data_IF_898337223695
#
_entry.id   IF_898337223695
#
_cell.length_a   1.000
_cell.length_b   1.000
_cell.length_c   1.000
_cell.angle_alpha   90.00
_cell.angle_beta   90.00
_cell.angle_gamma   90.00
#
_symmetry.space_group_name_H-M   'P 1'
#
loop_
_entity.id
_entity.type
_entity.pdbx_description
1 polymer ?
#
# COMPACT_ATOMS: atom_id res chain seq x y z
N UNK A 1 -10.82 -14.10 19.08
CA UNK A 1 -10.24 -13.10 18.03
C UNK A 1 -11.28 -11.82 18.22
N UNK A 2 -10.26 -10.67 17.80
CA UNK A 2 -11.96 -9.70 17.71
C UNK A 2 -11.55 -8.44 16.64
N UNK A 3 -12.76 -8.33 16.35
CA UNK A 3 -13.00 -7.30 15.74
C UNK A 3 -12.96 -6.01 16.10
N UNK A 4 -12.17 -5.06 15.38
CA UNK A 4 -11.35 -3.68 15.96
C UNK A 4 -12.53 -2.58 15.04
N UNK A 5 -13.06 -1.39 15.89
CA UNK A 5 -13.68 -0.21 15.35
C UNK A 5 -12.91 0.89 16.10
N UNK A 6 -12.50 1.90 14.63
CA UNK A 6 -12.16 3.37 15.32
C UNK A 6 -13.35 4.12 14.52
N UNK A 7 -14.35 4.72 15.18
CA UNK A 7 -15.47 5.43 15.27
C UNK A 7 -15.02 7.40 15.41
N UNK A 8 -15.11 7.68 14.34
CA UNK A 8 -14.47 8.91 14.45
C UNK A 8 -13.20 9.43 15.16
N UNK A 9 -12.28 8.49 14.65
CA UNK A 9 -10.99 9.18 15.79
C UNK A 9 -10.06 10.08 15.24
N UNK A 10 -9.73 11.30 16.14
CA UNK A 10 -8.94 12.35 15.76
C UNK A 10 -7.63 12.63 16.73
N UNK A 11 -6.88 12.77 16.25
CA UNK A 11 -5.22 13.14 17.07
C UNK A 11 -4.98 14.40 16.57
N UNK A 12 -4.84 15.24 17.57
CA UNK A 12 -4.33 16.92 17.41
C UNK A 12 -2.85 16.18 18.53
N UNK A 13 -1.78 17.03 17.93
CA UNK A 13 -0.45 17.02 19.21
C UNK A 13 -0.49 18.79 19.22
N UNK A 14 -0.20 19.46 20.61
CA UNK A 14 -0.31 20.68 20.90
C UNK A 14 -1.42 21.16 20.25
N UNK A 15 -1.45 22.52 19.71
CA UNK A 15 -2.54 23.58 19.36
C UNK A 15 -2.80 22.91 17.79
N UNK A 16 -1.96 22.54 16.84
CA UNK A 16 -2.20 22.74 15.61
C UNK A 16 -1.90 21.46 14.98
N UNK A 17 -1.33 20.88 14.87
CA UNK A 17 -0.64 19.35 14.69
C UNK A 17 -1.78 18.65 14.38
N UNK A 18 -2.48 18.20 13.06
CA UNK A 18 -3.69 17.07 13.10
C UNK A 18 -3.05 16.27 12.37
N UNK A 19 -2.87 14.98 13.42
CA UNK A 19 -2.00 14.00 12.70
C UNK A 19 -3.37 12.54 12.80
N UNK A 20 -4.26 12.57 12.92
CA UNK A 20 -5.29 11.77 12.28
C UNK A 20 -6.84 12.53 12.78
N UNK A 21 -7.28 12.61 11.27
CA UNK A 21 -8.43 13.83 11.72
C UNK A 21 -10.04 12.72 11.09
N UNK A 22 -10.88 12.64 12.15
CA UNK A 22 -12.26 11.93 11.78
C UNK A 22 -11.82 10.45 10.84
N UNK A 23 -11.15 9.71 11.55
CA UNK A 23 -11.02 8.51 11.12
C UNK A 23 -12.15 7.17 11.64
N UNK A 24 -12.83 6.51 11.06
CA UNK A 24 -13.80 5.51 11.01
C UNK A 24 -13.47 4.31 9.92
N UNK A 25 -12.91 3.20 10.84
CA UNK A 25 -12.88 2.23 10.01
C UNK A 25 -12.88 0.74 10.83
N UNK A 26 -13.47 0.07 10.21
CA UNK A 26 -13.85 -1.22 10.84
C UNK A 26 -13.20 -2.13 10.15
N UNK A 27 -12.37 -2.75 10.99
CA UNK A 27 -11.10 -4.32 10.94
C UNK A 27 -12.20 -5.60 11.41
N UNK A 28 -12.77 -6.73 10.42
CA UNK A 28 -13.12 -7.72 10.82
C UNK A 28 -12.33 -8.61 11.78
N UNK A 29 -13.06 -9.64 12.10
CA UNK A 29 -12.26 -10.87 13.17
C UNK A 29 -11.53 -11.65 12.06
N UNK A 30 -10.28 -11.25 12.50
CA UNK A 30 -9.61 -12.80 11.57
C UNK A 30 -8.76 -11.80 10.51
N UNK A 31 -9.02 -10.47 10.51
CA UNK A 31 -8.95 -10.00 8.64
C UNK A 31 -7.35 -9.52 8.95
N UNK A 32 -6.45 -9.25 8.00
CA UNK A 32 -5.20 -8.88 7.63
C UNK A 32 -5.75 -7.23 7.22
N UNK A 33 -5.82 -6.37 7.95
CA UNK A 33 -5.72 -4.81 7.16
C UNK A 33 -4.18 -4.51 7.24
N UNK A 34 -4.22 -3.83 6.01
CA UNK A 34 -2.52 -2.72 5.82
C UNK A 34 -3.22 -1.23 6.09
N UNK A 35 -2.12 -0.93 6.77
CA UNK A 35 -2.32 0.74 6.67
C UNK A 35 -1.31 1.28 5.72
N UNK A 36 -1.68 2.35 4.68
CA UNK A 36 -0.37 2.62 3.64
C UNK A 36 -0.52 4.21 3.04
N UNK A 37 0.23 4.79 2.82
CA UNK A 37 0.56 6.13 2.76
C UNK A 37 1.43 6.64 3.15
N UNK A 38 2.11 8.22 2.55
CA UNK A 38 2.99 8.73 2.89
C UNK A 38 3.55 8.98 3.83
N UNK A 39 4.49 9.11 4.23
CA UNK A 39 5.45 9.44 5.79
C UNK A 39 4.75 10.85 5.95
N UNK A 40 4.20 10.73 7.63
CA UNK A 40 3.69 11.52 8.34
C UNK A 40 1.80 11.78 7.89
N UNK A 41 1.48 10.78 7.23
CA UNK A 41 0.07 10.87 6.97
C UNK A 41 -0.89 10.08 8.11
N UNK A 42 -0.48 9.67 9.64
CA UNK A 42 -0.97 9.40 10.62
C UNK A 42 -1.09 7.53 10.98
N UNK A 43 -0.42 7.04 9.82
CA UNK A 43 -0.19 5.69 10.01
C UNK A 43 0.05 4.73 11.61
N UNK A 44 1.47 5.58 11.97
CA UNK A 44 2.10 5.04 12.77
C UNK A 44 1.14 5.49 14.36
N UNK A 45 0.46 6.67 14.31
CA UNK A 45 0.35 7.36 15.12
C UNK A 45 -1.49 6.60 15.33
N UNK A 46 -1.93 6.20 14.48
CA UNK A 46 -3.74 5.20 14.57
C UNK A 46 -2.97 4.23 15.20
N UNK A 47 -1.58 3.33 14.56
CA UNK A 47 -1.36 2.17 15.06
C UNK A 47 -0.91 2.38 16.67
N UNK A 48 -0.77 3.68 17.25
CA UNK A 48 0.34 3.66 18.67
C UNK A 48 -1.63 4.04 19.65
N UNK A 49 -2.55 4.70 18.96
CA UNK A 49 -3.76 4.72 19.53
C UNK A 49 -4.78 3.36 19.90
N UNK A 50 -4.61 2.42 18.73
CA UNK A 50 -5.17 1.41 18.70
C UNK A 50 -4.02 0.85 20.08
N UNK A 51 -3.02 0.68 20.20
CA UNK A 51 -2.05 -0.07 20.89
C UNK A 51 -2.29 0.58 22.93
N UNK A 52 -3.18 1.75 22.95
CA UNK A 52 -2.98 2.87 24.12
C UNK A 52 -1.59 3.42 24.60
N UNK A 53 -0.59 3.28 23.52
CA UNK A 53 0.56 4.53 23.80
C UNK A 53 0.42 5.82 23.09
N UNK A 54 -0.98 6.24 22.74
CA UNK A 54 -1.39 7.42 22.37
C UNK A 54 -2.97 7.75 22.36
N UNK A 55 -3.45 8.58 23.24
CA UNK A 55 -4.63 9.54 23.58
C UNK A 55 -5.17 9.82 22.13
N UNK A 56 -6.27 9.66 22.99
CA UNK A 56 -7.05 10.55 21.24
C UNK A 56 -7.87 11.64 21.43
N UNK A 57 -7.89 12.41 20.75
CA UNK A 57 -8.39 13.75 20.82
C UNK A 57 -9.88 13.98 20.68
N UNK A 58 -10.68 13.11 20.19
CA UNK A 58 -12.07 12.93 20.08
C UNK A 58 -12.15 11.02 19.29
N UNK A 59 -13.55 10.83 19.44
CA UNK A 59 -13.70 9.50 18.47
C UNK A 59 -13.84 8.58 19.74
N UNK A 60 -13.91 7.12 19.28
CA UNK A 60 -13.86 5.82 20.05
C UNK A 60 -12.83 4.77 19.33
N UNK A 61 -12.49 3.96 20.59
CA UNK A 61 -11.71 2.79 19.96
C UNK A 61 -11.86 1.70 20.65
N UNK A 62 -12.78 0.77 19.83
CA UNK A 62 -13.30 -0.70 20.28
C UNK A 62 -12.91 -1.85 20.06
N UNK A 63 -12.30 -2.64 20.61
CA UNK A 63 -11.88 -3.72 20.39
C UNK A 63 -12.53 -5.08 21.14
N UNK A 64 -13.17 -6.19 19.86
CA UNK A 64 -14.53 -6.81 20.60
C UNK A 64 -15.40 -6.42 20.80
N UNK A 65 -16.07 -6.23 21.91
CA UNK A 65 -17.36 -5.74 22.80
C UNK A 65 -16.62 -4.64 23.44
N UNK A 66 -15.44 -4.36 23.74
CA UNK A 66 -14.99 -3.39 24.80
C UNK A 66 -14.37 -2.62 24.27
N UNK A 67 -14.71 -1.43 24.72
CA UNK A 67 -14.41 0.51 24.52
C UNK A 67 -13.84 0.40 25.32
N UNK A 68 -12.34 0.70 24.33
CA UNK A 68 -10.84 0.74 24.76
C UNK A 68 -10.16 1.80 24.76
N UNK A 69 -10.89 2.70 24.68
CA UNK A 69 -10.68 4.77 24.25
C UNK A 69 -9.40 4.40 25.38
N UNK A 70 -10.10 4.71 26.90
CA UNK A 70 -9.44 4.93 28.05
C UNK A 70 -8.62 4.12 28.62
N UNK A 71 -8.50 2.90 28.19
CA UNK A 71 -7.76 1.86 28.56
C UNK A 71 -5.85 1.76 28.48
N UNK A 72 -5.58 1.50 29.60
CA UNK A 72 -3.81 1.88 29.62
C UNK A 72 -3.47 0.12 28.25
N UNK A 73 -2.51 0.28 27.92
CA UNK A 73 -2.16 -0.91 26.86
C UNK A 73 -1.80 -2.30 27.73
N UNK A 74 -1.73 -2.47 28.76
CA UNK A 74 -2.19 -3.77 29.31
C UNK A 74 -3.32 -4.56 29.68
N UNK A 75 -4.43 -3.44 29.37
CA UNK A 75 -5.92 -3.67 29.72
C UNK A 75 -6.78 -4.26 28.05
N UNK A 76 -6.10 -4.31 27.01
CA UNK A 76 -6.39 -3.93 25.56
C UNK A 76 -6.12 -5.30 24.96
N UNK A 77 -5.67 -6.46 25.71
CA UNK A 77 -5.15 -7.64 25.15
C UNK A 77 -4.48 -7.71 24.06
N UNK A 78 -3.73 -6.99 23.38
CA UNK A 78 -3.22 -6.81 22.14
C UNK A 78 -1.86 -6.66 22.17
N UNK A 79 -0.92 -7.52 21.27
CA UNK A 79 0.43 -7.48 20.98
C UNK A 79 0.83 -6.72 19.57
N UNK A 80 2.18 -5.93 19.78
CA UNK A 80 2.69 -5.19 18.97
C UNK A 80 4.19 -5.63 18.35
N UNK A 81 4.32 -5.62 17.52
CA UNK A 81 5.96 -5.47 16.89
C UNK A 81 6.43 -4.42 16.44
N UNK A 82 7.45 -3.50 17.18
CA UNK A 82 7.80 -2.69 16.55
C UNK A 82 8.89 -2.28 15.53
N UNK A 83 8.73 -1.70 14.80
CA UNK A 83 9.73 -1.32 13.85
C UNK A 83 11.45 -1.60 13.82
N UNK A 84 12.27 -1.54 15.52
CA UNK A 84 13.18 -2.15 15.46
C UNK A 84 12.98 -2.82 16.57
N UNK A 85 12.32 -3.96 16.62
CA UNK A 85 12.14 -5.01 17.04
C UNK A 85 11.80 -5.24 18.56
N UNK A 86 12.58 -3.78 18.69
CA UNK A 86 12.50 -4.07 21.16
C UNK A 86 12.81 -5.55 21.62
N UNK A 87 13.54 -5.83 21.00
CA UNK A 87 14.05 -7.12 22.00
C UNK A 87 15.08 -6.95 23.08
N UNK A 88 14.84 -7.68 23.99
CA UNK A 88 15.65 -7.53 24.96
C UNK A 88 17.28 -7.92 24.72
N UNK A 89 18.11 -6.86 24.79
CA UNK A 89 19.59 -7.51 24.43
C UNK A 89 20.23 -8.92 24.93
N UNK A 90 20.15 -8.52 26.20
CA UNK A 90 20.85 -9.40 27.10
C UNK A 90 19.90 -10.50 27.76
N UNK A 91 18.39 -11.30 26.96
CA UNK A 91 18.09 -12.72 27.53
C UNK A 91 18.33 -13.21 26.25
N UNK A 92 18.59 -14.12 25.92
CA UNK A 92 18.29 -15.38 25.04
C UNK A 92 16.55 -15.13 23.86
N UNK A 93 17.14 -15.50 22.79
CA UNK A 93 15.67 -15.71 22.56
C UNK A 93 14.24 -16.66 23.12
N UNK A 94 14.48 -17.72 23.80
CA UNK A 94 13.92 -18.66 25.12
C UNK A 94 13.30 -17.40 26.05
N UNK A 95 14.36 -16.52 26.66
CA UNK A 95 13.37 -15.58 27.52
C UNK A 95 12.99 -14.87 27.20
N UNK A 96 13.61 -14.20 25.75
CA UNK A 96 12.56 -12.91 25.20
C UNK A 96 11.11 -13.67 24.81
N UNK A 97 11.15 -14.47 24.08
CA UNK A 97 10.20 -15.50 24.07
C UNK A 97 8.63 -15.31 25.16
N UNK A 98 9.34 -15.73 26.56
CA UNK A 98 8.71 -16.30 27.51
C UNK A 98 8.45 -15.38 28.68
N UNK A 99 9.16 -13.85 27.96
CA UNK A 99 9.28 -12.62 29.00
C UNK A 99 7.54 -12.29 29.37
N UNK A 100 6.89 -12.13 28.42
CA UNK A 100 4.85 -11.71 28.86
C UNK A 100 4.67 -12.28 29.48
N UNK A 101 4.97 -13.54 29.73
CA UNK A 101 4.27 -14.80 30.15
C UNK A 101 4.74 -14.53 31.49
N UNK A 102 5.91 -14.77 31.63
CA UNK A 102 6.40 -14.55 33.32
C UNK A 102 6.19 -13.62 33.99
N UNK A 103 5.64 -12.34 33.44
CA UNK A 103 5.31 -10.96 33.89
C UNK A 103 3.75 -11.98 33.92
N UNK A 104 2.94 -12.12 33.59
CA UNK A 104 1.98 -12.79 33.94
C UNK A 104 1.61 -14.00 34.89
N UNK A 105 2.81 -13.72 35.26
CA UNK A 105 2.89 -14.96 36.12
C UNK A 105 2.14 -16.73 35.82
N UNK A 106 2.36 -16.55 34.85
CA UNK A 106 2.20 -18.42 33.82
C UNK A 106 2.47 -19.28 34.54
N UNK A 107 2.30 -20.65 34.60
CA UNK A 107 2.98 -21.99 35.50
C UNK A 107 3.78 -21.93 34.24
N UNK A 108 4.76 -22.52 35.46
CA UNK A 108 6.50 -22.75 34.55
C UNK A 108 6.34 -24.00 33.20
N UNK A 109 5.53 -24.56 33.06
CA UNK A 109 5.16 -25.91 32.06
C UNK A 109 4.03 -24.99 31.25
N UNK A 110 3.24 -24.54 31.43
CA UNK A 110 2.35 -23.93 30.38
C UNK A 110 3.91 -22.98 29.32
N UNK A 111 3.92 -21.80 29.97
CA UNK A 111 5.54 -21.28 29.66
C UNK A 111 6.35 -21.63 28.75
N UNK A 112 6.73 -23.11 29.29
CA UNK A 112 8.10 -23.79 28.20
C UNK A 112 7.03 -24.40 27.11
N UNK A 113 5.88 -25.16 27.52
CA UNK A 113 5.17 -25.56 26.45
C UNK A 113 4.88 -24.67 25.12
N UNK A 114 4.02 -23.20 25.27
CA UNK A 114 3.52 -22.14 24.07
C UNK A 114 4.94 -21.60 23.96
N UNK A 115 6.50 -21.38 24.46
CA UNK A 115 7.76 -21.06 23.79
C UNK A 115 8.18 -21.84 22.98
N UNK A 116 7.59 -22.82 22.92
CA UNK A 116 8.27 -24.53 22.35
C UNK A 116 7.59 -24.37 21.35
N UNK A 117 6.43 -24.31 21.46
CA UNK A 117 4.96 -24.46 20.12
C UNK A 117 5.44 -23.01 18.99
N UNK A 118 5.99 -22.03 19.58
CA UNK A 118 5.73 -21.03 18.62
C UNK A 118 7.32 -20.96 18.38
N UNK A 119 8.49 -21.18 18.84
CA UNK A 119 9.36 -21.45 18.94
C UNK A 119 9.51 -22.46 17.59
N UNK A 120 9.11 -23.70 17.24
CA UNK A 120 8.80 -24.58 15.94
C UNK A 120 7.86 -23.85 15.08
N UNK A 121 7.32 -23.33 15.08
CA UNK A 121 6.12 -22.33 14.25
C UNK A 121 7.19 -21.75 13.84
N UNK A 122 8.12 -20.67 13.90
CA UNK A 122 8.74 -19.85 13.43
C UNK A 122 10.42 -20.14 13.23
N UNK A 123 10.43 -22.06 13.59
CA UNK A 123 11.58 -22.46 13.26
C UNK A 123 12.83 -21.61 13.90
N UNK A 124 12.50 -21.42 15.48
CA UNK A 124 13.46 -20.65 16.20
C UNK A 124 14.61 -21.92 17.12
N UNK A 125 13.89 -22.75 16.97
CA UNK A 125 14.20 -24.05 17.92
C UNK A 125 15.79 -24.17 17.84
N UNK A 126 16.83 -23.77 16.84
CA UNK A 126 18.27 -24.02 16.92
C UNK A 126 18.99 -23.22 17.48
N UNK A 127 17.74 -21.56 17.63
CA UNK A 127 18.80 -20.61 17.87
C UNK A 127 17.98 -19.75 19.55
N UNK A 128 17.25 -21.00 20.17
CA UNK A 128 16.44 -20.24 21.70
C UNK A 128 17.62 -20.05 22.67
N UNK A 129 19.19 -20.51 22.23
CA UNK A 129 19.79 -19.91 23.12
C UNK A 129 20.83 -19.23 22.92
N UNK A 130 20.88 -18.55 21.80
CA UNK A 130 21.15 -17.26 20.87
C UNK A 130 20.89 -15.71 21.76
N UNK A 131 21.52 -15.09 21.38
CA UNK A 131 21.18 -13.76 21.88
C UNK A 131 20.88 -12.84 20.87
N UNK A 132 20.04 -11.80 20.54
CA UNK A 132 19.57 -10.72 19.77
C UNK A 132 21.11 -10.58 18.83
N UNK A 133 22.19 -10.13 19.63
CA UNK A 133 23.26 -9.32 18.74
C UNK A 133 24.01 -10.61 17.83
N UNK A 134 23.03 -12.19 17.82
CA UNK A 134 24.09 -13.65 17.45
C UNK A 134 23.28 -13.65 15.91
N UNK A 135 22.11 -12.95 15.73
CA UNK A 135 21.06 -13.10 15.00
C UNK A 135 21.18 -12.47 13.63
N UNK A 136 20.30 -12.75 13.05
CA UNK A 136 20.55 -12.54 11.43
C UNK A 136 19.24 -11.29 11.62
N UNK A 137 19.12 -10.18 10.90
CA UNK A 137 17.89 -9.08 10.46
C UNK A 137 16.39 -10.11 10.83
N UNK A 138 16.29 -10.91 9.70
CA UNK A 138 14.89 -11.91 10.21
C UNK A 138 14.74 -12.83 11.35
N UNK A 139 15.65 -13.46 11.50
CA UNK A 139 15.99 -13.88 12.70
C UNK A 139 15.50 -12.91 13.81
N UNK A 140 16.28 -11.91 13.98
CA UNK A 140 15.54 -11.08 14.94
C UNK A 140 14.08 -10.41 15.16
N UNK A 141 13.71 -10.31 13.43
CA UNK A 141 12.08 -10.30 13.26
C UNK A 141 11.50 -11.86 13.71
N UNK A 142 11.58 -12.32 13.39
CA UNK A 142 10.91 -13.61 13.92
C UNK A 142 10.79 -14.17 15.54
N UNK A 143 12.04 -13.64 15.96
CA UNK A 143 11.77 -13.63 17.56
C UNK A 143 10.88 -12.68 17.75
N UNK A 144 10.81 -11.06 17.41
CA UNK A 144 10.08 -10.22 17.98
C UNK A 144 8.47 -10.42 17.60
N UNK A 145 8.34 -11.54 16.63
CA UNK A 145 6.69 -11.62 16.64
C UNK A 145 6.52 -13.18 17.23
N UNK A 146 7.44 -13.61 17.44
CA UNK A 146 7.48 -14.96 18.26
C UNK A 146 7.16 -14.29 19.78
N UNK A 147 7.39 -13.68 20.20
CA UNK A 147 7.25 -13.13 21.30
C UNK A 147 5.56 -12.41 21.63
N UNK A 148 5.23 -11.64 20.63
CA UNK A 148 4.09 -11.36 20.74
C UNK A 148 3.35 -12.49 20.30
N UNK A 149 3.02 -13.35 19.80
CA UNK A 149 2.30 -14.69 19.48
C UNK A 149 2.10 -15.41 21.22
N UNK A 150 3.21 -15.59 21.52
CA UNK A 150 3.50 -16.58 22.69
C UNK A 150 1.87 -16.02 24.04
N UNK A 151 1.49 -14.59 23.58
CA UNK A 151 0.73 -14.12 24.75
C UNK A 151 -0.70 -14.22 24.01
N UNK A 152 -0.77 -14.85 22.91
CA UNK A 152 -2.31 -15.44 22.23
C UNK A 152 -3.09 -14.27 22.42
N UNK A 153 -2.88 -12.98 21.57
CA UNK A 153 -3.76 -11.75 21.89
C UNK A 153 -5.12 -11.36 20.94
N UNK A 154 -5.79 -11.01 21.03
CA UNK A 154 -7.13 -10.66 20.87
C UNK A 154 -6.52 -9.85 19.01
N UNK A 155 -5.49 -8.98 18.89
CA UNK A 155 -5.16 -8.57 18.10
C UNK A 155 -3.57 -8.64 17.59
N UNK A 156 -2.99 -8.26 16.57
CA UNK A 156 -1.30 -7.87 16.49
C UNK A 156 -1.50 -6.83 15.39
N UNK A 157 -0.43 -5.51 16.49
CA UNK A 157 -0.16 -4.51 15.75
C UNK A 157 1.42 -4.55 15.53
N UNK A 158 1.07 -4.56 14.14
CA UNK A 158 2.65 -4.48 13.33
C UNK A 158 3.32 -3.22 12.28
N UNK A 159 4.32 -2.46 13.25
CA UNK A 159 4.74 -1.02 12.96
C UNK A 159 5.67 -1.06 11.87
N UNK A 160 5.63 -1.42 10.73
CA UNK A 160 6.88 -1.38 9.88
C UNK A 160 8.11 -2.88 10.22
N UNK A 161 7.07 -3.49 10.59
CA UNK A 161 8.39 -4.46 10.81
C UNK A 161 9.14 -4.76 9.60
N UNK A 162 8.80 -5.28 8.29
CA UNK A 162 10.06 -5.55 7.22
C UNK A 162 11.42 -4.23 6.80
N UNK A 163 10.75 -3.36 7.65
CA UNK A 163 11.89 -1.87 6.93
C UNK A 163 13.01 -1.95 7.03
N UNK A 164 13.54 -3.15 7.93
CA UNK A 164 15.13 -3.00 8.25
C UNK A 164 15.54 -4.13 7.57
N UNK A 165 14.95 -4.73 6.68
CA UNK A 165 15.42 -5.99 5.80
C UNK A 165 15.84 -5.53 4.34
N UNK A 166 16.71 -6.22 4.20
CA UNK A 166 17.15 -6.94 2.60
C UNK A 166 16.32 -7.24 1.86
N UNK A 167 16.21 -6.70 0.47
CA UNK A 167 14.99 -6.75 -0.52
C UNK A 167 15.11 -8.85 -0.64
N UNK A 168 16.06 -9.35 -0.49
CA UNK A 168 15.62 -10.90 -0.47
C UNK A 168 14.49 -11.62 0.97
N UNK A 169 15.41 -11.00 1.72
CA UNK A 169 14.47 -11.36 2.78
C UNK A 169 13.36 -10.77 3.14
N UNK A 170 13.08 -9.91 2.97
CA UNK A 170 12.11 -8.98 3.03
C UNK A 170 10.66 -10.05 1.89
N UNK A 171 11.20 -10.61 0.78
CA UNK A 171 10.01 -11.54 0.01
C UNK A 171 10.00 -12.97 0.90
N UNK A 172 10.98 -13.19 1.34
CA UNK A 172 11.04 -14.34 2.37
C UNK A 172 10.32 -14.02 3.22
N UNK A 173 9.66 -13.19 4.33
CA UNK A 173 8.97 -12.83 5.44
C UNK A 173 7.90 -12.64 5.04
N UNK A 174 8.12 -11.78 3.82
CA UNK A 174 6.33 -11.45 3.42
C UNK A 174 5.41 -12.84 3.53
N UNK A 175 5.99 -13.86 2.65
CA UNK A 175 5.56 -15.20 2.42
C UNK A 175 5.15 -15.79 4.10
N UNK A 176 6.33 -15.71 4.90
CA UNK A 176 6.13 -16.53 5.94
C UNK A 176 4.89 -15.42 7.10
N UNK A 177 4.80 -14.25 6.72
CA UNK A 177 3.69 -13.17 7.41
C UNK A 177 2.56 -13.87 6.82
N UNK A 178 2.21 -14.32 5.75
CA UNK A 178 0.98 -14.08 5.57
C UNK A 178 0.52 -16.06 5.37
N UNK A 179 1.08 -16.92 5.45
CA UNK A 179 1.28 -18.49 6.06
C UNK A 179 0.57 -18.16 7.45
N UNK A 180 1.92 -17.63 8.30
CA UNK A 180 1.53 -17.10 10.21
C UNK A 180 -0.16 -16.53 10.07
N UNK A 181 -0.10 -15.66 9.06
CA UNK A 181 -2.19 -15.13 9.53
C UNK A 181 -2.71 -16.10 9.09
N UNK A 182 -3.07 -16.80 8.18
CA UNK A 182 -3.81 -18.17 7.60
C UNK A 182 -3.85 -18.96 8.71
N UNK A 183 -2.60 -19.36 9.62
CA UNK A 183 -2.41 -20.55 10.65
C UNK A 183 -3.26 -19.84 11.46
N UNK A 184 -3.23 -18.75 12.22
CA UNK A 184 -3.34 -18.11 13.67
C UNK A 184 -4.90 -17.49 13.47
N UNK A 185 -4.89 -16.91 12.51
CA UNK A 185 -6.36 -16.46 11.94
C UNK A 185 -6.92 -14.89 12.82
N UNK A 186 -5.66 -14.55 13.62
CA UNK A 186 -5.86 -13.10 14.69
C UNK A 186 -5.46 -12.15 13.58
N UNK A 187 -6.92 -11.31 14.00
CA UNK A 187 -6.83 -9.91 13.38
C UNK A 187 -5.76 -8.87 13.75
N UNK A 188 -5.33 -8.42 12.32
CA UNK A 188 -3.73 -8.11 12.16
C UNK A 188 -3.72 -6.66 11.55
N UNK A 189 -3.41 -5.47 12.33
CA UNK A 189 -3.21 -4.06 11.44
C UNK A 189 -1.75 -4.00 11.36
N UNK A 190 -1.53 -3.89 9.62
CA UNK A 190 -0.13 -3.70 9.27
C UNK A 190 0.18 -2.37 8.89
N UNK A 191 1.37 -1.61 9.79
CA UNK A 191 1.55 -0.53 8.68
C UNK A 191 2.35 -0.56 7.59
N UNK A 192 2.81 0.36 6.83
CA UNK A 192 4.13 -0.20 6.01
C UNK A 192 3.83 1.27 5.35
N UNK A 193 5.18 1.54 4.32
CA UNK A 193 5.19 2.41 3.40
C UNK A 193 5.57 1.86 1.56
N UNK A 194 5.78 0.25 2.13
CA UNK A 194 5.87 -0.11 0.81
C UNK A 194 4.52 -0.79 0.16
N UNK A 195 4.26 -0.11 -0.99
CA UNK A 195 3.16 -0.82 -1.75
C UNK A 195 3.12 -2.23 -2.41
N UNK A 196 4.44 -2.96 -2.32
CA UNK A 196 4.18 -4.32 -2.60
C UNK A 196 3.99 -5.05 -1.40
N UNK A 197 3.94 -4.29 -0.01
CA UNK A 197 3.84 -5.37 0.85
C UNK A 197 2.13 -5.00 1.31
N UNK A 198 1.56 -3.99 1.08
CA UNK A 198 0.22 -3.75 1.45
C UNK A 198 -0.71 -4.54 -0.12
N UNK A 199 0.09 -4.68 -0.90
CA UNK A 199 -0.82 -4.86 -2.40
C UNK A 199 -0.65 -6.57 -2.18
N UNK A 200 0.07 -7.39 -1.34
CA UNK A 200 0.34 -8.67 -1.30
C UNK A 200 0.18 -9.63 0.07
N UNK A 201 -0.36 -8.34 1.34
CA UNK A 201 -0.20 -9.20 2.77
C UNK A 201 -1.51 -8.66 3.02
N UNK A 202 -2.33 -7.36 2.75
CA UNK A 202 -3.35 -7.27 3.12
C UNK A 202 -4.81 -7.68 1.96
N UNK A 203 -5.58 -8.13 3.28
CA UNK A 203 -7.23 -8.70 3.04
C UNK A 203 -7.78 -7.15 2.36
N UNK A 204 -7.61 -6.11 3.33
CA UNK A 204 -7.98 -4.99 2.73
C UNK A 204 -7.03 -3.81 3.08
N UNK A 205 -7.17 -3.21 2.44
CA UNK A 205 -5.67 -1.91 2.64
C UNK A 205 -6.30 -0.72 2.64
N UNK A 206 -6.08 0.02 3.97
CA UNK A 206 -6.69 1.58 4.17
C UNK A 206 -5.49 2.47 3.73
N UNK A 207 -6.15 3.42 2.88
CA UNK A 207 -4.83 4.54 1.95
C UNK A 207 -5.32 5.73 3.12
N UNK A 208 -3.98 6.39 3.48
CA UNK A 208 -4.08 7.74 4.20
C UNK A 208 -3.42 8.49 3.36
N UNK A 209 -4.07 9.89 4.15
CA UNK A 209 -3.11 10.91 3.05
C UNK A 209 -3.60 12.02 4.41
N UNK A 210 -2.53 12.84 4.61
CA UNK A 210 -3.03 13.71 5.65
C UNK A 210 -3.80 13.64 7.11
N UNK A 211 -3.98 12.40 7.50
CA UNK A 211 -4.66 12.22 8.96
C UNK A 211 -6.12 11.45 8.27
N UNK A 212 -6.78 11.93 7.32
CA UNK A 212 -7.68 11.54 6.68
C UNK A 212 -7.38 10.03 5.89
N UNK A 213 -8.45 9.13 5.88
CA UNK A 213 -8.55 8.11 5.50
C UNK A 213 -9.09 8.35 3.85
N UNK A 214 -8.49 8.11 2.74
CA UNK A 214 -8.60 7.98 1.65
C UNK A 214 -10.25 6.96 0.74
N UNK A 215 -9.45 5.90 0.99
CA UNK A 215 -9.96 4.66 0.52
C UNK A 215 -10.02 3.32 1.36
N UNK A 216 -10.46 2.56 1.23
CA UNK A 216 -10.77 1.38 1.90
C UNK A 216 -11.32 0.30 1.57
N UNK A 217 -10.36 -0.68 0.96
CA UNK A 217 -10.62 -1.59 -0.21
C UNK A 217 -9.58 -2.84 -0.58
N UNK A 218 -10.22 -3.74 -1.34
CA UNK A 218 -9.04 -4.92 -1.52
C UNK A 218 -7.82 -4.49 -2.04
N UNK A 219 -6.72 -5.26 -2.09
CA UNK A 219 -5.78 -4.46 -2.95
C UNK A 219 -5.99 -4.37 -4.34
N UNK A 220 -6.76 -5.26 -4.69
CA UNK A 220 -7.16 -5.18 -6.53
C UNK A 220 -8.22 -4.01 -6.42
N UNK A 221 -8.87 -4.00 -6.09
CA UNK A 221 -9.91 -2.81 -6.61
C UNK A 221 -9.74 -1.26 -6.43
N UNK A 222 -8.81 -1.01 -5.00
CA UNK A 222 -7.62 0.34 -5.17
C UNK A 222 -7.20 0.52 -6.10
N UNK A 223 -6.58 -0.47 -6.84
CA UNK A 223 -5.51 -0.56 -8.28
C UNK A 223 -6.87 -0.41 -9.09
N UNK A 224 -7.61 -1.02 -9.36
CA UNK A 224 -8.76 -1.21 -10.69
C UNK A 224 -9.66 0.24 -10.30
N UNK A 225 -10.05 0.84 -9.17
CA UNK A 225 -11.24 1.29 -8.75
C UNK A 225 -10.67 2.51 -8.17
N UNK A 226 -9.63 3.29 -8.13
CA UNK A 226 -9.14 4.57 -7.14
C UNK A 226 -10.88 5.36 -6.85
N UNK A 227 -10.58 5.94 -5.78
CA UNK A 227 -11.77 6.63 -5.30
C UNK A 227 -11.81 7.86 -5.85
N UNK A 228 -9.99 8.46 -5.70
CA UNK A 228 -9.71 9.35 -6.30
C UNK A 228 -8.62 9.46 -6.38
N UNK A 229 -8.08 10.75 -7.56
CA UNK A 229 -6.36 11.05 -8.04
C UNK A 229 -5.43 10.90 -7.22
N UNK A 230 -5.42 10.95 -5.79
CA UNK A 230 -4.28 11.07 -4.81
C UNK A 230 -4.39 9.17 -4.72
N UNK A 231 -5.38 8.63 -4.74
CA UNK A 231 -5.30 6.81 -4.67
C UNK A 231 -4.86 6.54 -5.76
N UNK A 232 -5.48 7.40 -6.85
CA UNK A 232 -4.37 6.43 -8.40
C UNK A 232 -3.24 6.34 -8.64
N UNK A 233 -2.56 7.88 -7.95
CA UNK A 233 -1.49 8.04 -8.61
C UNK A 233 -0.40 7.50 -7.18
N UNK A 234 -0.97 7.13 -5.98
CA UNK A 234 -0.26 6.79 -4.75
C UNK A 234 -0.50 5.13 -5.00
N UNK A 235 -1.29 4.58 -5.73
CA UNK A 235 -1.30 2.84 -5.80
C UNK A 235 -0.91 2.51 -7.37
N UNK A 236 0.39 1.70 -7.58
CA UNK A 236 1.01 1.27 -8.26
C UNK A 236 2.54 1.71 -8.72
N UNK A 237 3.50 0.27 -8.69
CA UNK A 237 4.70 0.37 -9.09
C UNK A 237 5.05 0.18 -10.47
N UNK A 238 5.24 0.75 -11.86
CA UNK A 238 5.39 2.23 -11.70
C UNK A 238 3.99 3.24 -11.30
N UNK A 239 4.12 4.31 -11.14
CA UNK A 239 3.16 4.99 -10.74
C UNK A 239 1.86 4.92 -12.03
N UNK A 240 0.88 5.58 -12.20
CA UNK A 240 -0.31 5.75 -12.83
C UNK A 240 0.44 7.34 -13.77
N UNK A 241 0.53 6.94 -15.08
CA UNK A 241 0.69 7.95 -16.11
C UNK A 241 -0.84 9.10 -16.03
N UNK A 242 -0.67 10.56 -15.41
CA UNK A 242 -1.68 11.43 -15.62
C UNK A 242 -1.26 12.89 -16.56
N UNK A 243 -2.84 12.86 -17.61
CA UNK A 243 -2.80 13.63 -18.26
C UNK A 243 -3.81 14.45 -18.40
N UNK A 244 -4.07 15.78 -18.58
CA UNK A 244 -5.26 16.74 -19.10
C UNK A 244 -5.79 16.14 -20.65
N UNK A 245 -6.86 15.72 -20.79
CA UNK A 245 -7.54 15.09 -21.50
C UNK A 245 -8.70 16.19 -21.90
N UNK A 246 -9.50 16.21 -22.88
CA UNK A 246 -10.54 16.29 -23.51
C UNK A 246 -11.21 15.22 -24.07
N UNK A 247 -12.79 15.14 -23.62
CA UNK A 247 -13.91 14.29 -23.70
C UNK A 247 -14.54 14.45 -25.22
N UNK A 248 -15.01 13.89 -25.56
CA UNK A 248 -15.41 14.43 -26.95
C UNK A 248 -16.02 13.38 -28.06
N UNK A 249 -17.39 13.46 -28.36
CA UNK A 249 -17.72 12.20 -28.91
C UNK A 249 -17.61 10.88 -28.97
N UNK A 250 -17.39 10.35 -27.73
CA UNK A 250 -16.86 8.67 -27.81
C UNK A 250 -15.23 8.75 -28.25
N UNK A 251 -14.42 9.65 -27.41
CA UNK A 251 -13.06 10.08 -27.73
C UNK A 251 -12.71 10.77 -26.98
N UNK A 252 -11.54 10.50 -26.91
CA UNK A 252 -10.16 11.29 -25.52
C UNK A 252 -9.05 11.69 -26.49
N UNK A 253 -9.02 12.94 -26.29
CA UNK A 253 -8.00 13.55 -26.94
C UNK A 253 -6.66 13.89 -26.08
N UNK A 254 -5.33 13.93 -25.99
CA UNK A 254 -4.31 14.46 -25.23
C UNK A 254 -3.10 14.58 -25.99
N UNK A 255 -2.42 15.24 -25.24
CA UNK A 255 -1.03 14.92 -25.46
C UNK A 255 -0.91 15.09 -27.67
N UNK A 256 -1.62 15.34 -28.49
CA UNK A 256 -2.11 15.27 -29.75
C UNK A 256 -2.36 13.91 -30.15
N UNK A 257 -2.67 13.08 -29.26
CA UNK A 257 -3.21 11.61 -29.76
C UNK A 257 -4.58 11.66 -29.61
N UNK A 258 -5.47 10.89 -30.24
CA UNK A 258 -6.80 11.15 -30.30
C UNK A 258 -7.39 9.69 -30.57
N UNK A 259 -7.74 9.21 -29.24
CA UNK A 259 -8.07 7.79 -28.72
C UNK A 259 -9.54 7.71 -29.04
N UNK A 260 -10.24 6.56 -29.49
CA UNK A 260 -11.37 6.17 -29.51
C UNK A 260 -11.93 5.36 -27.93
N UNK A 261 -12.75 6.03 -27.96
CA UNK A 261 -13.30 5.16 -26.62
C UNK A 261 -14.16 3.45 -26.65
N UNK A 262 -14.08 2.58 -26.30
CA UNK A 262 -14.09 1.12 -26.36
C UNK A 262 -16.16 1.28 -26.53
N UNK A 263 -17.25 1.12 -27.43
CA UNK A 263 -18.51 0.78 -27.65
C UNK A 263 -19.13 0.51 -25.96
N UNK A 264 -20.24 1.56 -25.97
CA UNK A 264 -20.22 1.81 -24.03
C UNK A 264 -19.87 2.56 -23.27
N UNK A 265 -18.64 3.05 -23.64
CA UNK A 265 -17.98 4.00 -22.66
C UNK A 265 -18.19 5.00 -22.70
N UNK A 266 -18.94 5.66 -22.60
CA UNK A 266 -19.11 7.37 -22.61
C UNK A 266 -19.25 8.34 -20.85
N UNK A 267 -18.28 9.34 -20.96
CA UNK A 267 -18.38 10.32 -19.99
C UNK A 267 -19.96 11.24 -20.04
N UNK A 268 -20.92 11.11 -20.38
CA UNK A 268 -21.75 12.31 -20.86
C UNK A 268 -21.93 13.56 -20.07
N UNK A 269 -21.34 13.65 -18.83
CA UNK A 269 -21.46 15.01 -17.93
C UNK A 269 -20.38 15.32 -18.11
N UNK A 270 -19.11 15.13 -19.02
CA UNK A 270 -18.11 15.57 -19.06
C UNK A 270 -17.75 15.74 -20.40
N UNK A 271 -18.63 15.35 -21.82
CA UNK A 271 -18.02 16.05 -22.86
C UNK A 271 -18.37 17.49 -23.45
N UNK A 272 -17.24 17.43 -23.98
CA UNK A 272 -16.18 18.97 -24.74
C UNK A 272 -15.79 19.35 -23.04
N UNK A 273 -15.71 18.71 -22.20
CA UNK A 273 -14.61 19.52 -20.64
C UNK A 273 -13.78 18.38 -20.85
N UNK A 274 -12.55 19.37 -20.11
CA UNK A 274 -11.04 18.50 -19.98
C UNK A 274 -11.64 17.91 -18.48
N UNK A 275 -10.91 16.67 -18.13
CA UNK A 275 -10.60 15.32 -17.42
C UNK A 275 -9.20 15.28 -17.12
N UNK A 276 -8.93 14.61 -16.13
CA UNK A 276 -7.60 14.01 -15.39
C UNK A 276 -7.93 12.45 -16.10
N UNK A 277 -6.98 12.46 -16.91
CA UNK A 277 -6.84 10.93 -17.95
C UNK A 277 -5.73 10.26 -16.94
N UNK A 278 -5.91 9.50 -16.40
CA UNK A 278 -5.13 8.09 -15.73
C UNK A 278 -4.58 6.72 -16.49
N UNK A 279 -3.60 6.69 -16.79
CA UNK A 279 -3.59 5.45 -17.59
C UNK A 279 -2.22 4.60 -16.85
N UNK A 280 -2.59 3.47 -16.91
CA UNK A 280 -1.88 2.65 -15.83
C UNK A 280 -0.67 2.29 -17.02
N UNK A 281 0.93 1.86 -16.53
CA UNK A 281 1.72 1.47 -17.14
C UNK A 281 1.54 0.04 -17.72
N UNK A 282 0.94 -0.73 -17.28
CA UNK A 282 0.84 -2.03 -17.58
C UNK A 282 -0.65 -2.19 -18.43
N UNK A 283 -1.68 -0.49 -19.01
CA UNK A 283 -1.66 -1.36 -19.81
C UNK A 283 -1.63 -0.85 -21.58
N UNK A 284 -0.87 -0.42 -21.25
CA UNK A 284 0.23 -0.01 -22.81
C UNK A 284 1.19 -1.39 -22.92
N UNK A 285 0.93 -1.53 -23.41
CA UNK A 285 2.22 -2.57 -24.85
C UNK A 285 2.93 -2.41 -25.95
N UNK A 286 4.07 -3.19 -25.89
CA UNK A 286 4.96 -3.42 -28.20
C UNK A 286 4.31 -3.72 -28.49
N UNK A 287 3.88 -3.22 -29.62
CA UNK A 287 3.26 -4.03 -30.94
C UNK A 287 4.11 -4.67 -31.63
N UNK A 288 4.90 -4.25 -31.67
CA UNK A 288 6.09 -5.67 -31.76
C UNK A 288 6.38 -6.73 -31.65
N UNK A 289 5.57 -6.73 -29.91
CA UNK A 289 5.32 -7.65 -29.24
C UNK A 289 4.07 -8.32 -29.33
N UNK A 290 3.71 -7.76 -28.95
CA UNK A 290 1.49 -8.08 -28.42
C UNK A 290 0.99 -6.83 -29.59
N UNK A 291 0.64 -7.79 -30.92
CA UNK A 291 -0.34 -7.07 -32.15
C UNK A 291 -1.61 -7.47 -31.72
N UNK A 292 -2.29 -6.23 -31.41
CA UNK A 292 -3.62 -6.26 -31.11
C UNK A 292 -4.47 -5.23 -32.27
N UNK A 293 -4.70 -5.57 -33.10
CA UNK A 293 -5.42 -4.49 -34.15
C UNK A 293 -6.58 -3.98 -33.52
N UNK A 294 -7.25 -4.12 -32.54
CA UNK A 294 -8.38 -3.66 -31.58
C UNK A 294 -7.96 -2.28 -30.82
N UNK A 295 -6.58 -2.25 -30.61
CA UNK A 295 -6.08 -1.03 -29.92
C UNK A 295 -5.99 -0.32 -30.63
N UNK A 296 -6.35 1.41 -30.32
CA UNK A 296 -5.97 2.23 -30.52
C UNK A 296 -4.27 1.98 -29.90
N UNK A 297 -3.31 3.19 -31.03
CA UNK A 297 -1.68 3.27 -30.63
C UNK A 297 -1.06 4.02 -30.25
N UNK A 298 -0.21 4.14 -30.27
CA UNK A 298 0.73 6.11 -29.97
C UNK A 298 2.40 5.38 -30.46
N UNK A 299 2.58 6.67 -30.72
CA UNK A 299 4.18 6.33 -31.44
C UNK A 299 4.81 7.43 -30.35
N UNK A 300 6.01 7.04 -29.54
CA UNK A 300 6.66 7.56 -28.63
C UNK A 300 8.20 7.37 -29.39
N UNK A 301 9.28 8.25 -28.35
CA UNK A 301 10.38 8.18 -28.42
C UNK A 301 10.47 7.56 -27.04
N UNK A 302 11.73 6.31 -26.69
CA UNK A 302 11.79 6.10 -25.15
C UNK A 302 12.94 6.77 -25.61
N UNK A 303 13.19 7.50 -24.07
CA UNK A 303 14.09 8.46 -23.08
C UNK A 303 14.99 7.14 -22.40
N UNK A 304 14.44 6.47 -21.80
CA UNK A 304 15.52 5.64 -20.94
C UNK A 304 14.63 4.27 -21.04
N UNK A 305 15.62 2.93 -20.44
CA UNK A 305 14.42 1.70 -20.90
C UNK A 305 15.23 1.22 -19.25
N UNK A 306 14.63 0.41 -18.26
CA UNK A 306 14.68 -0.03 -17.85
C UNK A 306 14.45 -1.47 -17.41
N UNK A 307 15.66 -2.25 -17.61
CA UNK A 307 15.70 -4.07 -18.14
C UNK A 307 15.45 -4.53 -16.56
N UNK A 308 13.97 -5.25 -16.40
CA UNK A 308 14.02 -5.33 -14.92
C UNK A 308 13.65 -7.26 -14.85
N UNK A 309 14.34 -7.88 -16.12
CA UNK A 309 14.49 -9.12 -16.83
C UNK A 309 12.85 -10.07 -17.01
N UNK A 310 12.16 -9.53 -16.26
CA UNK A 310 10.39 -10.39 -16.88
C UNK A 310 9.94 -9.16 -17.51
N UNK A 311 10.38 -7.97 -17.46
CA UNK A 311 9.91 -6.47 -17.94
C UNK A 311 10.08 -5.55 -18.71
N UNK A 312 10.48 -5.07 -19.06
CA UNK A 312 11.06 -3.38 -19.03
C UNK A 312 9.92 -2.16 -19.21
N UNK A 313 10.31 -0.72 -18.54
CA UNK A 313 9.80 -0.20 -17.89
C UNK A 313 10.34 0.76 -19.61
N UNK A 314 9.50 0.94 -20.32
CA UNK A 314 10.03 2.15 -21.33
C UNK A 314 9.37 3.83 -20.55
N UNK A 315 10.57 4.48 -20.62
CA UNK A 315 10.12 5.89 -19.94
C UNK A 315 10.37 6.82 -20.69
N UNK A 316 9.23 7.94 -21.19
CA UNK A 316 9.13 8.97 -22.47
C UNK A 316 8.88 9.53 -22.18
N UNK A 317 8.50 11.25 -22.79
CA UNK A 317 7.77 12.14 -22.62
C UNK A 317 6.71 12.22 -23.32
N UNK A 318 5.70 12.93 -23.18
CA UNK A 318 4.20 13.29 -24.07
C UNK A 318 4.52 14.95 -23.90
N UNK A 319 3.89 15.00 -25.43
CA UNK A 319 3.53 16.84 -25.71
C UNK A 319 2.54 17.68 -24.96
N UNK A 320 2.49 17.37 -23.30
CA UNK A 320 1.68 17.88 -22.52
C UNK A 320 2.20 18.40 -21.26
N UNK A 321 1.49 19.09 -20.58
CA UNK A 321 2.03 19.62 -18.82
C UNK A 321 2.01 18.63 -18.22
N UNK A 322 3.08 18.31 -17.60
CA UNK A 322 2.80 17.60 -15.53
C UNK A 322 1.07 17.85 -15.35
N UNK A 323 0.58 16.97 -15.07
CA UNK A 323 -0.50 16.65 -13.69
C UNK A 323 -0.02 17.55 -12.49
N UNK A 324 -0.04 18.65 -11.92
CA UNK A 324 0.88 19.20 -10.77
C UNK A 324 -0.27 19.59 -9.56
N UNK A 325 -1.12 18.70 -9.41
CA UNK A 325 -1.13 19.17 -7.87
C UNK A 325 -1.18 18.60 -6.58
N UNK A 326 -1.77 19.20 -5.55
CA UNK A 326 -1.31 18.14 -4.57
C UNK A 326 -1.81 17.16 -4.41
N UNK A 327 -2.77 15.99 -4.78
CA UNK A 327 -2.50 14.99 -4.92
C UNK A 327 -1.52 14.20 -5.28
N UNK A 328 -1.09 14.88 -6.63
CA UNK A 328 -0.07 14.10 -7.19
C UNK A 328 1.31 14.22 -6.77
N UNK A 329 1.65 15.70 -6.45
CA UNK A 329 2.97 16.13 -5.49
C UNK A 329 2.60 14.95 -4.47
N UNK A 330 2.00 15.20 -3.68
CA UNK A 330 1.85 14.26 -2.69
C UNK A 330 2.29 13.18 -2.58
N UNK A 331 1.15 12.32 -3.62
CA UNK A 331 1.42 10.46 -4.20
C UNK A 331 2.71 10.37 -4.17
N UNK A 332 3.69 11.40 -5.01
CA UNK A 332 4.80 10.97 -5.54
C UNK A 332 5.97 11.20 -4.33
N UNK A 333 5.96 12.27 -3.29
CA UNK A 333 6.10 12.18 -1.98
C UNK A 333 6.48 10.64 -1.05
N UNK A 334 7.55 10.17 -1.57
CA UNK A 334 8.10 9.25 -0.70
C UNK A 334 9.27 9.62 0.33
N UNK A 335 9.70 9.20 1.61
CA UNK A 335 11.04 9.37 2.67
C UNK A 335 12.04 9.60 1.65
N UNK A 336 13.10 10.60 1.23
CA UNK A 336 14.24 10.92 1.28
C UNK A 336 14.30 11.28 -0.14
N UNK A 337 13.44 11.46 -0.93
CA UNK A 337 13.69 11.92 -2.47
C UNK A 337 13.00 13.45 -2.57
N UNK A 338 13.98 14.74 -2.24
CA UNK A 338 13.52 16.08 -2.63
C UNK A 338 13.71 16.25 -4.04
N UNK A 339 13.66 15.36 -4.68
CA UNK A 339 13.43 15.89 -6.48
C UNK A 339 12.75 14.86 -7.08
N UNK A 340 11.28 14.59 -6.33
CA UNK A 340 10.37 14.22 -6.94
C UNK A 340 9.56 14.63 -8.13
N UNK A 341 9.93 15.64 -8.40
CA UNK A 341 8.89 16.63 -9.45
C UNK A 341 9.93 16.46 -10.79
N UNK A 342 10.91 15.21 -10.74
CA UNK A 342 11.66 15.40 -11.73
C UNK A 342 10.60 13.61 -12.32
N UNK A 343 10.35 13.11 -11.15
CA UNK A 343 9.11 11.95 -11.70
C UNK A 343 8.57 11.99 -12.53
N UNK A 344 7.63 13.13 -12.24
CA UNK A 344 6.50 14.08 -13.23
C UNK A 344 6.76 14.33 -14.38
N UNK A 345 7.75 14.79 -14.55
CA UNK A 345 7.46 16.01 -15.69
C UNK A 345 9.41 15.82 -16.17
N UNK A 346 9.89 16.43 -17.24
CA UNK A 346 11.28 16.29 -17.65
C UNK A 346 11.35 17.76 -17.58
N UNK A 347 12.91 17.95 -18.18
CA UNK A 347 13.51 19.25 -17.40
C UNK A 347 12.66 20.60 -18.35
N UNK A 348 11.92 20.47 -19.46
CA UNK A 348 11.41 21.16 -20.11
C UNK A 348 9.90 20.79 -19.88
N UNK A 349 9.36 20.66 -18.81
CA UNK A 349 8.47 20.45 -18.14
C UNK A 349 7.23 19.55 -18.95
N UNK A 350 7.41 18.89 -19.29
CA UNK A 350 7.15 18.07 -20.47
C UNK A 350 6.31 16.66 -19.47
N UNK A 351 5.03 16.07 -19.19
CA UNK A 351 4.79 14.94 -18.91
C UNK A 351 5.68 13.16 -19.18
N UNK A 352 5.86 13.24 -17.73
CA UNK A 352 6.77 11.78 -18.04
C UNK A 352 5.74 10.73 -17.99
N UNK A 353 5.60 9.67 -18.77
CA UNK A 353 5.01 8.40 -19.14
C UNK A 353 5.95 7.18 -19.04
N UNK A 354 5.24 6.18 -18.41
CA UNK A 354 6.14 5.01 -17.93
C UNK A 354 4.99 4.24 -18.62
N UNK A 355 5.57 3.27 -19.52
CA UNK A 355 4.92 1.68 -19.79
C UNK A 355 5.60 0.59 -19.81
N UNK A 356 4.96 -0.20 -19.04
CA UNK A 356 5.15 -1.76 -18.45
C UNK A 356 4.83 -2.49 -19.62
N UNK A 357 6.17 -3.03 -20.69
CA UNK A 357 6.28 -3.92 -21.55
C UNK A 357 6.98 -5.04 -21.60
N UNK A 358 6.92 -6.33 -22.27
CA UNK A 358 7.17 -7.33 -22.32
C UNK A 358 8.82 -7.13 -22.16
N UNK A 359 9.34 -8.32 -22.14
CA UNK A 359 10.94 -8.28 -21.62
C UNK A 359 11.34 -8.52 -23.06
N UNK A 360 10.66 -9.27 -24.06
CA UNK A 360 11.08 -9.36 -25.51
C UNK A 360 11.09 -8.03 -26.31
N UNK A 361 10.26 -7.29 -25.74
CA UNK A 361 10.40 -5.71 -27.10
C UNK A 361 11.82 -5.16 -26.97
N UNK A 362 12.06 -4.60 -28.02
CA UNK A 362 13.27 -4.32 -28.59
C UNK A 362 13.46 -2.45 -28.11
N UNK A 363 12.68 -1.97 -27.38
CA UNK A 363 12.70 -0.63 -26.65
C UNK A 363 14.45 -0.37 -27.01
N UNK A 364 14.71 0.67 -26.96
CA UNK A 364 15.58 1.27 -26.95
C UNK A 364 15.80 3.21 -26.57
N UNK A 365 16.28 3.29 -25.93
CA UNK A 365 16.86 4.78 -25.48
C UNK A 365 17.10 5.62 -26.88
N UNK A 366 16.05 6.99 -27.11
CA UNK A 366 16.56 7.50 -28.28
C UNK A 366 15.45 7.15 -30.13
N UNK A 367 15.08 5.46 -29.79
CA UNK A 367 14.63 4.88 -30.38
C UNK A 367 12.97 5.07 -30.73
N UNK A 368 12.22 5.16 -32.14
CA UNK A 368 10.79 4.91 -31.76
C UNK A 368 10.11 3.72 -31.31
N UNK A 369 8.83 3.62 -30.83
CA UNK A 369 8.32 2.35 -30.07
C UNK A 369 6.92 2.97 -30.19
N UNK A 370 6.46 2.07 -31.10
CA UNK A 370 4.45 2.15 -30.85
C UNK A 370 3.84 1.27 -29.77
N UNK A 371 3.19 1.69 -29.16
CA UNK A 371 2.84 1.42 -27.97
C UNK A 371 1.24 0.95 -28.18
N UNK A 372 0.59 -0.02 -27.81
CA UNK A 372 -0.84 0.08 -27.95
C UNK A 372 -1.40 0.17 -26.29
N UNK A 373 -2.91 0.77 -26.11
CA UNK A 373 -3.39 1.18 -25.20
C UNK A 373 -4.92 0.61 -25.42
N UNK A 374 -5.09 0.05 -23.92
CA UNK A 374 -6.32 -0.12 -24.20
C UNK A 374 -7.01 0.82 -23.30
N UNK A 375 -7.83 1.74 -24.05
CA UNK A 375 -8.91 2.47 -23.87
C UNK A 375 -9.70 1.75 -22.37
N UNK A 376 -10.39 0.48 -22.65
CA UNK A 376 -11.59 0.19 -21.41
C UNK A 376 -10.95 0.52 -19.93
N UNK A 377 -9.50 0.62 -20.06
CA UNK A 377 -8.95 0.45 -18.44
C UNK A 377 -8.73 1.81 -18.17
N UNK A 378 -9.03 3.11 -19.25
CA UNK A 378 -8.74 4.16 -19.05
C UNK A 378 -9.35 4.56 -17.61
N UNK A 379 -8.58 5.58 -16.53
CA UNK A 379 -9.06 6.39 -15.43
C UNK A 379 -9.20 7.54 -15.75
N UNK A 380 -10.43 8.30 -14.71
CA UNK A 380 -11.08 9.75 -15.47
C UNK A 380 -10.87 10.37 -13.88
N UNK A 381 -10.54 11.31 -13.65
CA UNK A 381 -10.81 12.44 -11.91
C UNK A 381 -11.11 13.38 -12.77
N UNK A 382 -12.07 14.28 -11.96
CA UNK A 382 -12.70 15.28 -12.20
C UNK A 382 -11.36 16.54 -11.66
N UNK A 383 -11.14 17.80 -12.11
CA UNK A 383 -10.02 18.13 -12.19
C UNK A 383 -10.05 19.26 -11.13
N UNK A 384 -11.09 19.18 -10.44
CA UNK A 384 -11.23 20.17 -9.63
C UNK A 384 -11.20 19.91 -7.98
N UNK A 385 -11.80 18.79 -8.20
CA UNK A 385 -12.26 18.04 -6.80
C UNK A 385 -11.06 16.81 -6.42
N UNK A 386 -10.54 16.17 -7.81
CA UNK A 386 -10.01 15.26 -7.91
C UNK A 386 -10.46 13.57 -7.56
N UNK A 387 -12.08 13.70 -7.35
CA UNK A 387 -12.99 12.51 -7.66
C UNK A 387 -12.67 11.47 -8.87
N UNK A 388 -12.73 10.37 -8.63
CA UNK A 388 -12.84 9.36 -9.56
C UNK A 388 -14.25 9.64 -10.94
N UNK A 389 -14.19 9.74 -11.70
CA UNK A 389 -15.25 9.79 -12.79
C UNK A 389 -15.61 8.75 -13.26
N UNK A 390 -16.72 7.32 -12.95
CA UNK A 390 -17.23 6.22 -13.34
C UNK A 390 -17.44 6.60 -14.79
N UNK A 391 -16.72 5.89 -15.76
CA UNK A 391 -17.34 5.82 -16.82
C UNK A 391 -18.68 5.25 -17.12
N UNK A 392 -20.13 5.41 -17.41
CA UNK A 392 -20.97 4.71 -17.77
C UNK A 392 -20.64 3.63 -18.76
N UNK A 393 -20.04 2.50 -17.78
CA UNK A 393 -20.02 0.95 -18.65
C UNK A 393 -21.49 0.28 -18.78
N UNK A 394 -21.77 0.51 -20.04
CA UNK A 394 -22.97 -0.66 -20.71
C UNK A 394 -22.52 -1.96 -20.02
N UNK A 395 -23.23 -2.60 -19.15
CA UNK A 395 -22.63 -4.11 -18.59
C UNK A 395 -22.68 -5.05 -19.81
N UNK A 396 -21.75 -6.02 -20.56
CA UNK A 396 -21.89 -6.49 -21.93
C UNK A 396 -23.04 -7.59 -21.45
N UNK A 397 -24.14 -7.71 -21.92
CA UNK A 397 -25.21 -8.75 -21.95
C UNK A 397 -24.63 -9.93 -22.00
N UNK A 398 -24.33 -10.62 -21.09
CA UNK A 398 -23.83 -11.99 -20.57
C UNK A 398 -22.53 -12.43 -21.53
N UNK A 399 -21.62 -13.20 -20.13
CA UNK A 399 -20.36 -14.43 -20.20
C UNK A 399 -20.94 -14.87 -19.35
#
# INVERSE_FOLDING_TARGET
>A
MAKIVLDGVSKVFGSDVIAVNNVSLEIGDGEFMVLVGPSGCGKSTILRILAGLEEVTAGEVIIGDTQVTDLPPKERDIAMVFQNYALYPHMTVEQNLGFGLRLRKTPKVELKRRVEDVATILGLDPLMQRKPGELSGGQRQRVAMGRAMVREPQAFLMDEPLSNLDAKLRVQMRAQLALLHDRLATTTIYVTHDQVEAMTLGQRVAVLKDGILQQVDSPQNLYMHPANLFVGAFIGSPPMNLVEAQVSQGRVSFAGYDIALPPGYDLPAYQGRTVILGIRPSDMQDVAVWKNDQLSTIDVVAEVTEELGSEVNVIFTVDAPPVLTEDTIKAASDEGEADNMSLLADEKQLARFCARVDARSSAAPGQPVTLSIDAARFHYFDPATGASIEADRAVPAGV
#
